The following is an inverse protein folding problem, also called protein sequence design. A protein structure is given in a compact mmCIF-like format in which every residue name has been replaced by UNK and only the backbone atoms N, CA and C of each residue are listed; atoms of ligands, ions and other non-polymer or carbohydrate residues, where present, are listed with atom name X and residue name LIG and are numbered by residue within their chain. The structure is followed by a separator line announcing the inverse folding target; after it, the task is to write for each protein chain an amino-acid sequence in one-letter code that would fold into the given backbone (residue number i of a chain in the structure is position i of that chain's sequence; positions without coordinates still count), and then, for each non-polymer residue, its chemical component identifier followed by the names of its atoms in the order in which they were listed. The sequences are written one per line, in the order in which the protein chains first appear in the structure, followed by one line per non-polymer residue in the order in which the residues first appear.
data_IF_760621697466
#
_entry.id   IF_760621697466
#
_cell.length_a   1.000
_cell.length_b   1.000
_cell.length_c   1.000
_cell.angle_alpha   90.00
_cell.angle_beta   90.00
_cell.angle_gamma   90.00
#
_symmetry.space_group_name_H-M   'P 1'
#
loop_
_entity.id
_entity.type
_entity.pdbx_description
1 polymer ?
#
# COMPACT_ATOMS: atom_id res chain seq x y z
N UNK A 1 22.56 15.46 37.52
CA UNK A 1 21.90 14.39 36.76
C UNK A 1 22.42 13.12 37.73
N UNK A 2 21.96 12.79 38.99
CA UNK A 2 22.59 11.72 39.53
C UNK A 2 21.76 10.58 38.60
N UNK A 3 21.95 10.00 38.21
CA UNK A 3 21.45 8.64 37.56
C UNK A 3 22.28 7.73 38.05
N UNK A 4 21.58 6.91 39.45
CA UNK A 4 22.47 5.91 40.13
C UNK A 4 21.74 4.39 39.30
N UNK A 5 22.64 3.84 39.16
CA UNK A 5 22.42 2.56 38.54
C UNK A 5 21.65 0.96 40.00
N UNK A 6 20.59 0.96 39.49
CA UNK A 6 20.11 0.03 40.42
C UNK A 6 20.82 -0.57 40.69
N UNK A 7 20.89 -0.97 42.39
CA UNK A 7 21.56 -1.98 42.84
C UNK A 7 21.05 -3.81 42.33
N UNK A 8 21.80 -4.35 43.34
CA UNK A 8 21.42 -6.04 43.10
C UNK A 8 20.27 -6.63 42.78
N UNK A 9 19.67 -5.59 44.15
CA UNK A 9 17.89 -5.94 44.25
C UNK A 9 17.17 -6.12 43.27
N UNK A 10 17.24 -5.22 42.40
CA UNK A 10 16.76 -5.18 40.97
C UNK A 10 17.02 -5.33 39.67
N UNK A 11 17.94 -6.39 40.22
CA UNK A 11 18.21 -6.45 38.47
C UNK A 11 17.65 -7.97 38.16
N UNK A 12 16.60 -8.50 38.21
CA UNK A 12 15.88 -8.77 37.83
C UNK A 12 14.39 -7.74 36.87
N UNK A 13 14.16 -7.17 37.56
CA UNK A 13 12.96 -5.70 37.56
C UNK A 13 13.14 -5.28 35.93
N UNK A 14 14.30 -5.23 35.39
CA UNK A 14 14.77 -4.80 33.90
C UNK A 14 14.61 -6.30 33.14
N UNK A 15 13.77 -6.24 32.26
CA UNK A 15 13.61 -7.91 31.43
C UNK A 15 14.36 -7.42 29.76
N UNK A 16 14.80 -8.30 29.31
CA UNK A 16 14.91 -8.59 28.32
C UNK A 16 16.58 -7.88 27.67
N UNK A 17 17.66 -7.60 28.55
CA UNK A 17 19.05 -6.24 28.79
C UNK A 17 18.40 -5.30 28.78
N UNK A 18 17.69 -4.39 29.30
CA UNK A 18 17.03 -3.47 30.01
C UNK A 18 18.16 -2.84 30.62
N UNK A 19 18.16 -1.49 30.91
CA UNK A 19 18.87 -0.99 32.15
C UNK A 19 18.24 -0.51 33.41
N UNK A 20 18.51 -1.22 34.34
CA UNK A 20 17.39 -0.45 35.24
C UNK A 20 18.50 0.84 35.57
N UNK A 21 17.50 2.10 36.18
CA UNK A 21 17.59 3.11 36.74
C UNK A 21 16.62 3.47 38.03
N UNK A 22 17.66 4.28 39.24
CA UNK A 22 17.10 4.67 40.32
C UNK A 22 16.45 5.93 40.50
N UNK A 23 15.16 6.23 40.51
CA UNK A 23 15.15 8.05 40.66
C UNK A 23 15.42 8.19 41.96
N UNK A 24 15.95 9.22 42.69
CA UNK A 24 15.74 9.49 44.23
C UNK A 24 14.52 9.93 44.21
N UNK A 25 13.58 10.93 43.57
CA UNK A 25 12.50 11.68 43.88
C UNK A 25 11.04 10.84 43.64
N UNK A 26 11.07 9.63 43.32
CA UNK A 26 9.69 8.66 43.76
C UNK A 26 10.78 7.48 43.25
N UNK A 27 10.26 6.79 44.50
CA UNK A 27 11.16 5.59 45.40
C UNK A 27 10.97 3.99 44.39
N UNK A 28 10.95 4.48 43.08
CA UNK A 28 10.51 3.48 42.01
C UNK A 28 11.42 3.07 40.87
N UNK A 29 11.94 2.18 40.84
CA UNK A 29 12.78 2.02 39.09
C UNK A 29 12.27 2.24 38.11
N UNK A 30 12.86 2.85 37.50
CA UNK A 30 12.84 2.69 35.67
C UNK A 30 13.96 2.31 34.84
N UNK A 31 12.89 1.20 33.51
CA UNK A 31 13.88 0.50 32.46
C UNK A 31 14.02 1.55 31.50
N UNK A 32 15.25 1.11 30.87
CA UNK A 32 15.31 2.06 29.54
C UNK A 32 15.91 0.68 28.67
N UNK A 33 14.82 0.57 27.84
CA UNK A 33 14.96 -0.71 26.95
C UNK A 33 15.82 -0.71 26.00
N UNK A 34 16.40 -1.72 25.41
CA UNK A 34 17.00 -1.93 24.15
C UNK A 34 16.68 -2.11 22.65
N UNK A 35 17.05 -1.74 22.09
CA UNK A 35 16.63 -1.44 20.44
C UNK A 35 15.27 -2.41 20.51
N UNK A 36 14.49 -2.58 19.99
CA UNK A 36 13.05 -4.14 19.55
C UNK A 36 12.68 -3.90 20.65
N UNK A 37 12.34 -3.52 21.98
CA UNK A 37 12.18 -3.69 23.20
C UNK A 37 11.19 -2.64 23.72
N UNK A 38 10.11 -3.06 24.50
CA UNK A 38 9.56 -1.69 24.91
C UNK A 38 8.40 -2.02 26.14
N UNK A 39 7.95 -1.00 26.78
CA UNK A 39 6.96 -1.62 28.11
C UNK A 39 8.04 -0.93 29.22
N UNK A 40 7.22 -1.18 30.54
CA UNK A 40 7.49 -0.58 31.67
C UNK A 40 8.77 -1.52 32.66
N UNK A 41 8.53 -2.57 31.52
CA UNK A 41 9.90 -3.59 31.94
C UNK A 41 10.69 -4.18 31.17
N UNK A 42 10.58 -3.91 30.16
CA UNK A 42 11.20 -3.99 28.17
C UNK A 42 10.40 -5.35 28.27
N UNK A 43 9.27 -5.73 28.69
CA UNK A 43 9.00 -7.19 28.55
C UNK A 43 8.21 -7.42 26.99
N UNK A 44 7.61 -6.22 26.53
CA UNK A 44 6.90 -6.46 25.15
C UNK A 44 8.56 -6.40 24.30
N UNK A 45 8.04 -6.89 22.72
CA UNK A 45 9.21 -7.05 21.71
C UNK A 45 8.49 -5.86 20.69
N UNK A 46 9.05 -4.83 20.72
CA UNK A 46 8.55 -3.58 19.51
C UNK A 46 8.62 -4.39 18.16
N UNK A 47 8.08 -4.85 18.36
CA UNK A 47 8.06 -5.45 16.16
C UNK A 47 7.80 -4.12 15.75
N UNK A 48 8.59 -3.89 14.67
CA UNK A 48 8.26 -3.12 13.99
C UNK A 48 6.70 -3.08 13.31
N UNK A 49 5.64 -2.61 13.95
CA UNK A 49 4.77 -2.20 13.58
C UNK A 49 5.01 -1.51 12.12
N UNK A 50 4.76 -2.25 11.30
CA UNK A 50 4.82 -1.45 9.99
C UNK A 50 3.55 -0.12 10.05
N UNK A 51 4.09 1.25 10.50
CA UNK A 51 3.17 1.93 11.13
C UNK A 51 2.13 1.91 9.82
N UNK A 52 0.84 1.41 10.29
CA UNK A 52 -0.10 0.88 9.66
C UNK A 52 -0.97 2.51 9.23
N UNK A 53 -0.81 3.68 9.80
CA UNK A 53 -1.00 4.94 9.42
C UNK A 53 -0.90 5.52 8.37
N UNK A 54 0.38 4.92 7.46
CA UNK A 54 0.55 5.44 5.96
C UNK A 54 -0.12 4.35 4.98
N UNK A 55 -0.42 3.39 4.98
CA UNK A 55 -0.86 2.51 4.20
C UNK A 55 -2.03 2.33 3.68
N UNK A 56 -2.76 2.44 4.64
CA UNK A 56 -4.34 2.85 4.97
C UNK A 56 -4.75 3.76 4.01
N UNK A 57 -4.35 4.90 3.95
CA UNK A 57 -4.72 5.87 2.57
C UNK A 57 -4.24 6.00 1.51
N UNK A 58 -2.75 5.83 1.29
CA UNK A 58 -2.25 5.20 -0.14
C UNK A 58 -3.44 3.79 -0.69
N UNK A 59 -3.94 2.97 -0.24
CA UNK A 59 -5.09 1.56 -0.21
C UNK A 59 -6.30 3.13 -1.04
N UNK A 60 -6.93 3.27 -0.08
CA UNK A 60 -7.99 3.92 0.12
C UNK A 60 -7.73 4.79 -1.69
N UNK A 61 -6.89 5.16 -1.53
CA UNK A 61 -6.61 6.45 -3.04
C UNK A 61 -6.20 5.40 -4.12
N UNK A 62 -5.88 4.47 -4.26
CA UNK A 62 -5.70 3.23 -5.21
C UNK A 62 -6.75 2.96 -5.61
N UNK A 63 -8.14 2.93 -4.38
CA UNK A 63 -9.14 1.94 -4.79
C UNK A 63 -9.95 2.67 -5.51
N UNK A 64 -9.83 3.80 -5.14
CA UNK A 64 -11.00 5.66 -5.48
C UNK A 64 -10.89 5.32 -6.78
N UNK A 65 -9.30 5.80 -6.96
CA UNK A 65 -8.38 6.16 -8.68
C UNK A 65 -9.11 5.10 -9.18
N UNK A 66 -8.86 3.42 -9.18
CA UNK A 66 -9.48 2.45 -10.35
C UNK A 66 -10.99 2.73 -10.55
N UNK A 67 -11.67 2.50 -9.28
CA UNK A 67 -13.60 2.65 -9.32
C UNK A 67 -13.76 4.09 -10.60
N UNK A 68 -12.94 5.11 -10.22
CA UNK A 68 -12.84 6.49 -11.22
C UNK A 68 -13.14 6.24 -12.40
N UNK A 69 -12.04 5.62 -12.49
CA UNK A 69 -11.44 4.94 -14.24
C UNK A 69 -12.41 4.31 -14.52
N UNK A 70 -12.60 3.06 -13.95
CA UNK A 70 -13.96 2.02 -14.53
C UNK A 70 -14.72 2.84 -14.92
N UNK A 71 -15.24 3.80 -14.16
CA UNK A 71 -16.77 4.03 -14.74
C UNK A 71 -16.61 5.20 -15.82
N UNK A 72 -15.31 6.31 -15.58
CA UNK A 72 -15.14 6.68 -17.02
C UNK A 72 -14.90 5.84 -18.47
N UNK A 73 -14.08 5.21 -18.39
CA UNK A 73 -13.92 3.68 -19.56
C UNK A 73 -15.49 2.87 -19.63
N UNK A 74 -16.09 2.76 -18.48
CA UNK A 74 -17.57 2.40 -19.11
C UNK A 74 -18.48 3.19 -19.49
N UNK A 75 -18.39 4.55 -19.43
CA UNK A 75 -18.94 5.92 -19.40
C UNK A 75 -18.51 6.39 -21.14
N UNK A 76 -17.66 6.10 -21.34
CA UNK A 76 -16.99 6.52 -22.84
C UNK A 76 -17.36 5.86 -23.25
N UNK A 77 -17.25 4.23 -23.22
CA UNK A 77 -17.86 2.95 -24.34
C UNK A 77 -19.34 3.19 -24.46
N UNK A 78 -20.22 3.64 -23.53
CA UNK A 78 -21.68 3.54 -23.52
C UNK A 78 -22.05 5.17 -24.49
N UNK A 79 -21.17 5.95 -24.22
CA UNK A 79 -21.54 7.23 -25.19
C UNK A 79 -21.38 6.83 -26.22
N UNK A 80 -20.05 6.87 -26.61
CA UNK A 80 -19.49 6.55 -28.06
C UNK A 80 -20.07 5.32 -28.75
N UNK A 81 -20.64 4.08 -28.07
CA UNK A 81 -22.16 3.62 -28.91
C UNK A 81 -23.07 3.68 -28.94
N UNK A 82 -23.33 4.62 -28.19
CA UNK A 82 -24.95 5.24 -28.23
C UNK A 82 -24.52 6.51 -29.30
N UNK A 83 -23.16 7.32 -29.50
CA UNK A 83 -23.47 7.94 -30.32
C UNK A 83 -23.15 7.29 -31.79
N UNK A 84 -22.81 6.32 -31.90
CA UNK A 84 -22.62 5.18 -33.04
C UNK A 84 -24.27 4.49 -33.13
N UNK A 85 -24.71 4.09 -32.19
CA UNK A 85 -26.02 3.83 -32.62
C UNK A 85 -27.29 5.14 -32.55
N UNK A 86 -27.24 6.11 -32.76
CA UNK A 86 -27.94 7.27 -33.20
C UNK A 86 -27.86 6.79 -34.65
N UNK A 87 -28.52 6.24 -35.54
CA UNK A 87 -28.44 6.43 -37.07
C UNK A 87 -28.83 7.58 -37.44
N UNK A 88 -27.97 8.33 -38.16
CA UNK A 88 -28.21 9.19 -39.39
C UNK A 88 -28.35 8.60 -39.94
N UNK A 89 -30.05 7.92 -40.36
CA UNK A 89 -30.09 7.36 -41.96
C UNK A 89 -29.90 7.92 -43.06
N UNK A 90 -28.40 8.32 -43.36
CA UNK A 90 -27.87 8.37 -44.96
C UNK A 90 -26.73 7.68 -45.06
N UNK A 91 -26.21 6.92 -46.18
CA UNK A 91 -25.45 5.84 -47.05
C UNK A 91 -23.82 7.06 -46.54
N UNK A 92 -23.09 6.70 -46.29
CA UNK A 92 -21.56 6.12 -47.17
C UNK A 92 -20.65 5.09 -46.45
N UNK A 93 -20.75 4.04 -47.32
CA UNK A 93 -19.43 3.00 -47.53
C UNK A 93 -18.68 3.75 -46.80
N UNK A 94 -17.63 2.91 -46.29
CA UNK A 94 -15.47 2.75 -46.19
C UNK A 94 -15.62 1.40 -45.85
N UNK A 95 -15.54 0.42 -46.31
CA UNK A 95 -15.04 -0.80 -45.73
C UNK A 95 -13.61 -1.13 -45.25
N UNK A 96 -13.16 -2.29 -44.83
CA UNK A 96 -12.09 -2.97 -44.54
C UNK A 96 -12.42 -4.09 -43.91
N UNK A 97 -12.36 -4.69 -45.06
CA UNK A 97 -11.86 -6.40 -45.28
C UNK A 97 -11.38 -6.63 -46.56
N UNK A 98 -10.63 -6.16 -47.12
CA UNK A 98 -9.53 -7.06 -48.23
C UNK A 98 -8.14 -6.22 -47.98
N UNK A 99 -7.27 -7.12 -46.90
CA UNK A 99 -6.07 -7.22 -47.50
C UNK A 99 -5.54 -7.93 -48.71
N UNK A 100 -5.27 -7.50 -49.99
CA UNK A 100 -5.43 -7.77 -51.19
C UNK A 100 -3.80 -8.10 -50.50
N UNK A 101 -3.16 -9.57 -50.46
CA UNK A 101 -1.87 -9.96 -50.45
C UNK A 101 -1.32 -10.48 -52.04
N UNK A 102 -0.74 -9.65 -52.36
CA UNK A 102 -0.21 -9.80 -53.98
C UNK A 102 -0.16 -11.33 -53.98
N UNK A 103 -0.93 -10.57 -55.78
CA UNK A 103 -0.51 -11.70 -57.04
C UNK A 103 0.77 -12.66 -56.89
N UNK A 104 0.19 -13.90 -57.83
CA UNK A 104 0.58 -14.58 -58.83
C UNK A 104 0.00 -15.86 -58.66
N UNK A 105 -1.05 -16.36 -59.61
CA UNK A 105 -0.52 -17.57 -59.97
C UNK A 105 -0.98 -18.15 -61.55
N UNK A 106 -0.41 -17.77 -62.43
CA UNK A 106 -0.31 -18.20 -63.60
C UNK A 106 -0.81 -20.07 -63.79
N UNK A 107 -1.80 -19.33 -64.83
CA UNK A 107 -2.05 -20.69 -65.64
C UNK A 107 -1.57 -20.90 -67.18
N UNK A 108 -0.51 -21.66 -67.26
CA UNK A 108 -0.65 -22.12 -68.84
C UNK A 108 -0.11 -23.74 -68.90
N UNK A 109 -0.81 -24.50 -69.45
CA UNK A 109 -0.72 -25.54 -70.24
C UNK A 109 -1.55 -26.28 -69.87
#
# INVERSE_FOLDING_TARGET
DHEELCGTSYGSFCLNGGVCYMIPTVSSPFCRCIENYTGARCEEVLLPSIKSQTKGDLFAAFLASLLLLGVLVIGAFYFLCRKVSIPRTSSSECGANLVETTSSNGCNS
#
